data_IF_030408590380
#
_entry.id   IF_030408590380
#
_cell.length_a   1.000
_cell.length_b   1.000
_cell.length_c   1.000
_cell.angle_alpha   90.00
_cell.angle_beta   90.00
_cell.angle_gamma   90.00
#
_symmetry.space_group_name_H-M   'P 1'
#
loop_
_entity.id
_entity.type
_entity.pdbx_description
1 polymer ?
#
# COMPACT_ATOMS: atom_id res chain seq x y z
N UNK A 1 33.92 2.97 20.27
CA UNK A 1 34.73 3.43 19.02
C UNK A 1 33.66 3.99 18.34
N UNK A 2 34.08 4.78 18.16
CA UNK A 2 33.00 6.21 17.27
C UNK A 2 33.07 5.75 15.68
N UNK A 3 33.61 4.50 15.20
CA UNK A 3 34.12 4.83 13.81
C UNK A 3 32.89 5.37 13.04
N UNK A 4 31.87 5.07 13.29
CA UNK A 4 30.71 5.03 12.34
C UNK A 4 30.46 6.75 11.48
N UNK A 5 30.86 7.52 12.67
CA UNK A 5 30.45 8.73 11.92
C UNK A 5 31.62 9.28 10.83
N UNK A 6 32.42 8.10 10.36
CA UNK A 6 32.89 7.98 8.94
C UNK A 6 33.09 7.06 7.97
N UNK A 7 31.65 6.43 7.94
CA UNK A 7 31.04 5.77 6.80
C UNK A 7 31.01 6.64 5.73
N UNK A 8 30.60 6.36 4.73
CA UNK A 8 30.64 7.01 2.92
C UNK A 8 29.09 7.13 3.17
N UNK A 9 28.86 8.37 2.03
CA UNK A 9 27.57 8.27 1.46
C UNK A 9 27.14 7.36 1.33
N UNK A 10 27.60 6.79 0.01
CA UNK A 10 27.22 4.91 -0.20
C UNK A 10 26.54 4.10 0.82
N UNK A 11 27.59 4.09 1.76
CA UNK A 11 27.25 3.53 2.77
C UNK A 11 25.77 3.95 3.32
N UNK A 12 25.95 5.00 3.68
CA UNK A 12 24.36 6.21 4.71
C UNK A 12 23.31 5.41 3.55
N UNK A 13 23.74 5.62 2.67
CA UNK A 13 22.31 5.60 1.44
C UNK A 13 21.50 4.08 1.53
N UNK A 14 22.59 3.26 1.40
CA UNK A 14 22.58 1.67 1.82
C UNK A 14 22.33 1.69 3.03
N UNK A 15 22.25 1.94 4.02
CA UNK A 15 21.58 2.35 4.99
C UNK A 15 19.85 2.71 5.11
N UNK A 16 19.65 3.72 4.81
CA UNK A 16 18.76 4.25 4.57
C UNK A 16 17.36 3.11 3.87
N UNK A 17 17.99 3.01 2.99
CA UNK A 17 17.27 2.04 2.41
C UNK A 17 16.91 0.96 2.58
N UNK A 18 17.72 0.18 3.52
CA UNK A 18 17.99 -1.02 4.22
C UNK A 18 16.67 -0.73 5.43
N UNK A 19 16.75 0.22 6.07
CA UNK A 19 15.95 0.47 7.18
C UNK A 19 14.59 1.04 6.71
N UNK A 20 14.15 1.52 5.28
CA UNK A 20 13.05 1.40 4.92
C UNK A 20 12.19 0.52 4.78
N UNK A 21 13.10 -0.43 4.09
CA UNK A 21 12.39 -1.64 3.76
C UNK A 21 12.16 -2.63 4.94
N UNK A 22 12.72 -2.66 5.87
CA UNK A 22 12.40 -3.08 6.70
C UNK A 22 11.17 -2.21 7.63
N UNK A 23 11.05 -1.35 7.62
CA UNK A 23 9.90 -0.61 8.01
C UNK A 23 8.49 -0.87 7.40
N UNK A 24 9.16 -0.79 5.79
CA UNK A 24 7.45 -1.40 5.01
C UNK A 24 6.78 -2.67 5.19
N UNK A 25 7.76 -3.54 6.16
CA UNK A 25 7.48 -4.96 6.60
C UNK A 25 6.48 -4.85 8.06
N UNK A 26 6.62 -3.99 8.31
CA UNK A 26 5.75 -3.64 9.78
C UNK A 26 4.44 -3.27 8.94
N UNK A 27 3.43 -3.44 10.23
CA UNK A 27 1.99 -2.91 10.09
C UNK A 27 1.90 -1.59 9.53
N UNK A 28 2.72 -0.72 11.00
CA UNK A 28 2.86 0.50 10.14
C UNK A 28 2.82 1.70 9.31
N UNK A 29 4.26 0.79 8.90
CA UNK A 29 4.74 1.12 7.75
C UNK A 29 4.68 0.94 6.38
N UNK A 30 3.75 -0.81 6.91
CA UNK A 30 2.36 -1.23 5.21
C UNK A 30 1.81 0.05 5.01
N UNK A 31 0.90 0.66 5.89
CA UNK A 31 -0.51 1.41 6.02
C UNK A 31 0.38 2.80 5.66
N UNK A 32 1.59 3.34 5.99
CA UNK A 32 1.77 4.65 5.72
C UNK A 32 2.23 4.61 3.90
N UNK A 33 3.05 3.27 3.76
CA UNK A 33 3.37 3.09 2.33
C UNK A 33 1.55 2.81 1.55
N UNK A 34 0.46 2.82 1.94
CA UNK A 34 -0.46 2.25 1.03
C UNK A 34 -1.11 3.80 0.79
N UNK A 35 -1.02 4.14 2.22
CA UNK A 35 -1.99 5.71 2.21
C UNK A 35 -1.19 6.58 1.14
N UNK A 36 0.14 6.69 1.36
CA UNK A 36 1.06 7.66 0.39
C UNK A 36 0.81 7.44 -1.34
N UNK A 37 0.70 5.81 -1.28
CA UNK A 37 0.38 5.53 -2.74
C UNK A 37 -0.99 5.95 -3.20
N UNK A 38 -1.80 5.61 -2.68
CA UNK A 38 -3.30 6.69 -2.51
C UNK A 38 -3.46 8.01 -2.89
N UNK A 39 -2.67 8.70 -1.99
CA UNK A 39 -2.12 10.36 -1.78
C UNK A 39 -2.34 10.32 -3.24
N UNK A 40 -1.19 9.77 -3.94
CA UNK A 40 -0.40 10.19 -5.19
C UNK A 40 -1.24 10.03 -6.58
N UNK A 41 -2.58 9.04 -6.13
CA UNK A 41 -3.18 8.65 -7.49
C UNK A 41 -4.36 9.62 -7.19
N UNK A 42 -4.80 10.14 -6.04
CA UNK A 42 -5.97 10.76 -6.01
C UNK A 42 -5.71 12.59 -6.20
N UNK A 43 -3.79 12.45 -5.89
CA UNK A 43 -3.36 14.38 -6.47
C UNK A 43 -3.16 14.41 -7.93
N UNK A 44 -2.86 12.88 -8.74
CA UNK A 44 -2.88 13.22 -10.13
C UNK A 44 -1.62 12.94 -10.69
N UNK A 45 -0.49 12.44 -9.46
CA UNK A 45 0.79 11.65 -9.57
C UNK A 45 0.67 10.33 -10.60
N UNK A 46 -0.49 9.43 -10.29
CA UNK A 46 -0.29 8.26 -10.73
C UNK A 46 -1.54 8.39 -11.57
N UNK A 47 -1.30 7.70 -12.59
CA UNK A 47 -2.96 7.61 -13.68
C UNK A 47 -3.82 8.65 -13.06
N UNK A 48 -3.99 9.83 -13.56
CA UNK A 48 -4.98 10.93 -13.21
C UNK A 48 -6.15 10.34 -13.83
N UNK A 49 -5.93 10.01 -15.23
CA UNK A 49 -7.40 9.69 -15.84
C UNK A 49 -8.18 8.77 -15.01
N UNK A 50 -7.64 7.93 -14.10
CA UNK A 50 -8.71 7.05 -13.57
C UNK A 50 -8.93 7.10 -11.90
N UNK A 51 -7.63 8.52 -11.42
CA UNK A 51 -7.77 8.63 -9.66
C UNK A 51 -8.25 9.93 -9.10
N UNK A 52 -7.59 11.17 -10.35
CA UNK A 52 -7.57 12.33 -10.22
C UNK A 52 -8.52 12.84 -9.43
N UNK A 53 -8.66 13.60 -8.26
CA UNK A 53 -9.92 14.55 -7.75
C UNK A 53 -10.78 13.48 -6.82
N UNK A 54 -10.62 12.24 -6.97
CA UNK A 54 -11.46 11.16 -6.10
C UNK A 54 -11.17 11.74 -4.69
N UNK A 55 -12.36 10.87 -3.67
CA UNK A 55 -12.11 11.62 -2.37
C UNK A 55 -10.91 10.39 -1.73
N UNK A 56 -10.50 10.72 -0.44
CA UNK A 56 -9.78 9.95 -0.01
C UNK A 56 -9.96 10.62 1.50
N UNK A 57 -10.35 9.48 2.34
CA UNK A 57 -9.85 9.56 3.85
C UNK A 57 -9.10 9.91 4.84
N UNK A 58 -8.86 10.88 5.87
CA UNK A 58 -7.77 11.41 6.20
C UNK A 58 -6.63 10.00 6.72
N UNK A 59 -5.57 10.51 7.27
CA UNK A 59 -4.43 9.02 7.60
C UNK A 59 -4.77 8.90 8.78
N UNK A 60 -5.10 9.36 9.35
CA UNK A 60 -5.53 8.81 11.01
C UNK A 60 -6.81 8.06 10.60
N UNK A 61 -8.32 8.57 10.08
CA UNK A 61 -8.80 7.48 9.75
C UNK A 61 -8.71 6.02 8.96
N UNK A 62 -7.84 5.93 8.17
CA UNK A 62 -7.21 4.79 7.36
C UNK A 62 -7.07 3.87 8.07
N UNK A 63 -5.84 4.41 9.04
CA UNK A 63 -4.43 3.82 10.29
C UNK A 63 -5.60 3.01 10.80
N UNK A 64 -6.42 4.15 11.43
CA UNK A 64 -7.24 3.21 12.62
C UNK A 64 -8.11 2.21 12.09
N UNK A 65 -9.38 2.20 10.61
CA UNK A 65 -10.08 1.50 10.07
C UNK A 65 -9.38 -0.03 9.84
N UNK A 66 -8.15 0.34 9.37
CA UNK A 66 -7.12 -0.63 8.90
C UNK A 66 -6.88 -1.51 9.78
N UNK A 67 -5.82 -1.14 11.47
CA UNK A 67 -5.76 -1.40 12.46
C UNK A 67 -6.73 -2.43 13.28
N UNK A 68 -8.36 -1.92 13.04
CA UNK A 68 -9.12 -2.28 13.45
C UNK A 68 -9.94 -3.52 12.37
N UNK A 69 -8.97 -3.69 11.17
CA UNK A 69 -9.77 -4.48 10.44
C UNK A 69 -9.33 -5.96 10.18
N UNK A 70 -10.37 -7.01 10.71
CA UNK A 70 -10.10 -8.52 10.13
C UNK A 70 -9.64 -8.62 9.24
N UNK A 71 -9.80 -8.71 8.06
CA UNK A 71 -9.12 -9.25 6.53
C UNK A 71 -7.58 -7.98 6.84
N UNK A 72 -7.39 -7.12 6.97
CA UNK A 72 -6.25 -6.43 7.12
C UNK A 72 -5.50 -7.63 7.98
N UNK A 73 -5.59 -7.47 9.21
CA UNK A 73 -4.79 -8.67 9.93
C UNK A 73 -4.72 -10.02 9.63
N UNK A 74 -5.15 -10.24 9.13
CA UNK A 74 -5.49 -12.04 8.51
C UNK A 74 -4.34 -11.92 7.40
N UNK A 75 -4.53 -10.78 6.46
CA UNK A 75 -3.31 -10.78 5.08
C UNK A 75 -2.19 -10.50 5.84
N UNK A 76 -2.03 -9.82 6.65
CA UNK A 76 -0.56 -9.05 7.13
C UNK A 76 -0.29 -10.49 7.77
N UNK A 77 -0.54 -10.72 8.33
CA UNK A 77 0.04 -12.57 9.22
C UNK A 77 0.52 -13.40 7.99
N UNK A 78 -0.55 -13.71 7.15
CA UNK A 78 -0.30 -14.64 5.73
C UNK A 78 0.99 -13.89 5.41
N UNK A 79 1.21 -12.69 4.91
CA UNK A 79 2.20 -12.23 4.53
C UNK A 79 3.59 -12.43 4.81
N UNK A 80 3.25 -12.15 6.50
CA UNK A 80 4.63 -12.51 7.18
C UNK A 80 5.42 -13.88 7.40
N UNK A 81 4.06 -14.30 7.38
CA UNK A 81 4.22 -15.96 7.46
C UNK A 81 4.70 -16.66 6.13
N UNK A 82 4.89 -16.19 5.21
CA UNK A 82 5.03 -16.58 3.69
C UNK A 82 6.14 -16.21 3.75
N UNK A 83 7.29 -15.29 4.22
CA UNK A 83 8.53 -14.69 3.55
C UNK A 83 8.18 -13.17 3.01
N UNK A 84 7.21 -12.57 3.34
CA UNK A 84 6.90 -11.26 2.70
C UNK A 84 6.57 -11.65 0.68
N UNK A 85 6.16 -12.78 0.39
CA UNK A 85 5.74 -13.15 -0.81
C UNK A 85 5.14 -11.63 -1.43
N UNK A 86 5.60 -11.41 -2.58
CA UNK A 86 4.74 -9.84 -2.81
C UNK A 86 3.23 -10.48 -3.12
N UNK A 87 3.17 -12.10 -3.97
CA UNK A 87 1.46 -11.92 -4.34
C UNK A 87 0.50 -11.81 -3.18
N UNK A 88 0.93 -12.01 -1.79
CA UNK A 88 0.33 -11.87 -0.37
C UNK A 88 0.36 -10.84 -0.21
N UNK A 89 0.94 -9.53 -0.26
CA UNK A 89 1.16 -8.53 0.21
C UNK A 89 -0.25 -7.78 0.38
N UNK A 90 -0.65 -7.32 1.40
CA UNK A 90 -2.25 -6.53 1.83
C UNK A 90 -2.11 -5.66 1.07
N UNK A 91 -2.88 -5.46 -0.10
CA UNK A 91 -3.37 -3.84 -0.96
C UNK A 91 -5.04 -3.64 -0.60
N UNK A 92 -4.97 -2.07 -1.16
CA UNK A 92 -6.32 -1.82 -0.76
C UNK A 92 -6.95 -1.71 -2.54
N UNK A 93 -8.07 -1.91 -2.62
CA UNK A 93 -8.96 -1.93 -3.41
C UNK A 93 -10.36 -1.21 -3.74
N UNK A 94 -10.23 -0.59 -4.06
CA UNK A 94 -11.51 0.33 -4.62
C UNK A 94 -12.81 -0.35 -4.55
N UNK A 95 -14.13 -0.68 -3.75
CA UNK A 95 -14.84 -1.77 -4.33
C UNK A 95 -16.14 -1.23 -5.48
N UNK A 96 -16.29 0.09 -5.37
CA UNK A 96 -16.94 0.93 -6.90
C UNK A 96 -15.59 2.00 -7.41
N UNK A 97 -15.08 1.62 -8.36
CA UNK A 97 -13.68 2.61 -9.10
C UNK A 97 -14.17 3.71 -9.57
N UNK A 98 -15.41 4.38 -9.60
CA UNK A 98 -16.05 5.68 -10.05
C UNK A 98 -16.04 6.57 -8.26
N UNK A 99 -15.73 5.75 -7.42
CA UNK A 99 -15.41 6.42 -5.99
C UNK A 99 -14.11 6.28 -5.52
N UNK A 100 -14.04 7.32 -3.92
CA UNK A 100 -12.94 7.81 -3.97
C UNK A 100 -12.50 6.46 -2.99
N UNK A 101 -11.02 6.30 -1.83
CA UNK A 101 -10.28 5.72 -0.90
C UNK A 101 -11.04 6.22 0.13
N UNK A 102 -12.33 5.59 0.63
CA UNK A 102 -13.20 6.26 1.67
C UNK A 102 -13.87 4.77 2.48
N UNK A 103 -13.89 4.56 3.73
CA UNK A 103 -14.11 3.60 4.56
C UNK A 103 -14.88 2.52 3.84
N UNK A 104 -16.10 2.59 3.66
CA UNK A 104 -17.02 1.98 2.77
C UNK A 104 -16.86 2.27 1.29
N UNK A 105 -16.04 2.43 1.17
CA UNK A 105 -15.73 1.84 -0.50
C UNK A 105 -14.14 1.20 -0.84
N UNK A 106 -13.75 1.07 0.33
CA UNK A 106 -12.35 0.39 0.30
C UNK A 106 -12.20 -0.81 1.02
N UNK A 107 -11.65 -2.19 0.62
CA UNK A 107 -11.44 -3.37 0.97
C UNK A 107 -9.63 -3.74 0.89
N UNK A 108 -9.85 -4.28 2.32
CA UNK A 108 -7.97 -5.07 2.03
C UNK A 108 -8.25 -6.64 1.38
N UNK A 109 -7.28 -6.86 0.20
CA UNK A 109 -7.22 -8.12 -0.44
C UNK A 109 -5.60 -8.23 -0.77
N UNK A 110 -5.28 -9.23 -1.48
CA UNK A 110 -4.27 -9.77 -1.69
C UNK A 110 -3.51 -8.90 -3.14
N UNK A 111 -2.23 -8.42 -3.57
CA UNK A 111 -1.79 -8.12 -4.59
C UNK A 111 -2.30 -8.56 -5.43
N UNK A 112 -2.18 -10.09 -5.57
CA UNK A 112 -2.96 -10.96 -6.67
C UNK A 112 -4.41 -11.21 -7.08
N UNK A 113 -5.13 -10.71 -5.80
CA UNK A 113 -6.34 -10.81 -6.12
C UNK A 113 -6.94 -9.64 -6.83
N UNK A 114 -6.33 -8.51 -5.97
CA UNK A 114 -6.12 -6.42 -6.81
C UNK A 114 -5.78 -6.92 -8.35
N UNK A 115 -4.73 -7.33 -8.61
CA UNK A 115 -3.83 -7.71 -10.33
C UNK A 115 -5.31 -8.41 -11.14
N UNK A 116 -5.73 -9.80 -10.63
CA UNK A 116 -6.71 -10.18 -10.98
C UNK A 116 -7.81 -9.20 -11.94
N UNK A 117 -8.46 -8.60 -10.77
CA UNK A 117 -9.45 -7.85 -11.00
C UNK A 117 -9.03 -6.62 -11.85
N UNK A 118 -8.21 -6.04 -11.59
CA UNK A 118 -7.69 -4.95 -12.81
C UNK A 118 -7.60 -6.00 -14.61
N UNK A 119 -7.27 -6.85 -14.07
CA UNK A 119 -6.95 -7.41 -15.54
C UNK A 119 -8.63 -7.98 -16.40
N UNK A 120 -9.59 -8.20 -15.20
CA UNK A 120 -10.73 -8.58 -15.80
C UNK A 120 -11.47 -7.73 -16.22
N UNK A 121 -11.77 -6.53 -15.38
CA UNK A 121 -11.85 -5.20 -15.84
C UNK A 121 -11.14 -4.46 -17.28
N UNK A 122 -10.34 -4.85 -17.06
CA UNK A 122 -9.86 -3.86 -18.65
C UNK A 122 -10.39 -5.40 -19.59
N UNK A 123 -10.59 -6.56 -19.52
CA UNK A 123 -10.73 -7.09 -20.69
C UNK A 123 -12.46 -7.27 -20.73
N UNK A 124 -13.12 -6.78 -19.56
CA UNK A 124 -14.42 -6.43 -20.03
C UNK A 124 -14.67 -5.04 -20.79
N UNK A 125 -13.50 -3.71 -20.71
CA UNK A 125 -13.99 -2.69 -21.38
C UNK A 125 -13.23 -2.93 -22.53
N UNK A 126 -12.30 -3.78 -23.29
CA UNK A 126 -12.26 -4.38 -24.74
C UNK A 126 -12.94 -5.18 -25.32
N UNK A 127 -14.52 -5.73 -24.73
CA UNK A 127 -14.99 -6.33 -25.52
C UNK A 127 -16.55 -5.17 -25.62
#
# INVERSE_FOLDING_TARGET
MAHKKYITNAEKLGAIASNNRRYHKTKKGKLMLTYNNMTRRVTGYVKPHLYKGLDICSRDVFYDWSLNNESFNYLYIDWVNSGFKRALSPSIDRIDTNKGYVSENIQWITLSENSKKGAISRHKKTT
#
